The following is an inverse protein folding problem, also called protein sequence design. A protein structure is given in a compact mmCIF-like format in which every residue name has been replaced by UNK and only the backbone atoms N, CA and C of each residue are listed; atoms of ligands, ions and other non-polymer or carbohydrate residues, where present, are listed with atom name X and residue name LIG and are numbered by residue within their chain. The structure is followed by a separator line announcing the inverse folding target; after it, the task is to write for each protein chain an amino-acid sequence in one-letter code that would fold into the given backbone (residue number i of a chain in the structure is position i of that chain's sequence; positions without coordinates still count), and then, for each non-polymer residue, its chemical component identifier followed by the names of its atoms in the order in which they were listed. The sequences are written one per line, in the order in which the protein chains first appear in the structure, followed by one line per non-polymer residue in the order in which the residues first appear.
data_IF_723591436790
#
_entry.id   IF_723591436790
#
_cell.length_a   1.000
_cell.length_b   1.000
_cell.length_c   1.000
_cell.angle_alpha   90.00
_cell.angle_beta   90.00
_cell.angle_gamma   90.00
#
_symmetry.space_group_name_H-M   'P 1'
#
loop_
_entity.id
_entity.type
_entity.pdbx_description
1 polymer ?
#
# COMPACT_ATOMS: atom_id res chain seq x y z
N UNK A 1 3.27 29.17 0.27
CA UNK A 1 4.47 27.77 -0.22
C UNK A 1 5.00 27.21 1.33
N UNK A 2 6.77 27.54 1.25
CA UNK A 2 8.08 26.96 2.25
C UNK A 2 7.22 26.70 3.63
N UNK A 3 6.42 27.34 4.13
CA UNK A 3 5.77 26.59 5.23
C UNK A 3 5.48 25.40 5.77
N UNK A 4 4.37 24.95 4.66
CA UNK A 4 3.77 23.44 4.85
C UNK A 4 4.90 22.37 4.28
N UNK A 5 5.52 23.03 3.21
CA UNK A 5 7.11 21.34 3.00
C UNK A 5 8.11 21.33 4.23
N UNK A 6 8.03 22.40 4.68
CA UNK A 6 8.80 22.60 6.32
C UNK A 6 8.06 21.73 7.54
N UNK A 7 6.75 21.78 7.48
CA UNK A 7 5.73 20.94 8.33
C UNK A 7 5.72 19.43 7.63
N UNK A 8 5.84 19.41 6.34
CA UNK A 8 5.86 17.57 6.08
C UNK A 8 7.39 17.15 6.26
N UNK A 9 8.15 17.77 5.98
CA UNK A 9 10.07 17.23 6.47
C UNK A 9 9.72 17.02 8.16
N UNK A 10 9.17 17.73 9.14
CA UNK A 10 9.31 17.80 10.26
C UNK A 10 8.43 16.62 10.80
N UNK A 11 7.79 16.33 10.10
CA UNK A 11 6.46 15.26 10.94
C UNK A 11 7.23 14.22 10.13
N UNK A 12 8.26 13.99 9.22
CA UNK A 12 9.02 12.53 8.87
C UNK A 12 10.08 12.37 9.73
N UNK A 13 10.53 13.35 10.41
CA UNK A 13 11.52 12.90 11.52
C UNK A 13 10.83 13.05 13.00
N UNK A 14 9.54 13.38 12.96
CA UNK A 14 9.25 12.46 14.31
C UNK A 14 8.52 10.95 14.44
N UNK A 15 9.16 10.54 13.44
CA UNK A 15 8.62 8.79 13.80
C UNK A 15 9.20 7.96 13.99
N UNK A 16 10.95 8.62 15.07
CA UNK A 16 11.78 7.87 15.38
C UNK A 16 11.49 7.78 16.79
N UNK A 17 10.41 7.11 17.63
CA UNK A 17 9.61 6.57 18.73
C UNK A 17 8.45 5.34 18.45
N UNK A 18 8.58 4.33 18.52
CA UNK A 18 7.61 3.24 19.00
C UNK A 18 7.73 2.43 17.68
N UNK A 19 7.48 1.24 17.99
CA UNK A 19 7.42 -0.28 17.31
C UNK A 19 5.46 0.05 16.61
N UNK A 20 5.38 -0.21 15.27
CA UNK A 20 4.07 -0.38 14.80
C UNK A 20 5.05 -1.46 13.51
N UNK A 21 3.90 -1.51 12.56
CA UNK A 21 4.32 -3.24 11.73
C UNK A 21 3.64 -3.55 10.60
N UNK A 22 4.15 -3.64 9.43
CA UNK A 22 3.76 -3.36 7.87
C UNK A 22 4.11 -3.98 6.94
N UNK A 23 3.32 -3.46 5.70
CA UNK A 23 2.64 -4.18 4.31
C UNK A 23 2.70 -3.86 2.85
N UNK A 24 1.64 -3.68 2.19
CA UNK A 24 1.59 -3.82 0.26
C UNK A 24 0.19 -2.70 -0.45
N UNK A 25 1.42 -1.92 -1.27
CA UNK A 25 0.91 -0.77 -1.81
C UNK A 25 -0.71 -0.24 -2.35
N UNK A 26 -1.34 0.92 -1.58
CA UNK A 26 -2.89 1.29 -1.66
C UNK A 26 -2.94 2.20 -2.98
N UNK A 27 -3.66 1.92 -3.89
CA UNK A 27 -3.77 3.05 -4.33
C UNK A 27 -5.22 3.94 -4.71
N UNK A 28 -5.26 4.89 -5.14
CA UNK A 28 -6.89 5.46 -5.02
C UNK A 28 -6.99 5.12 -7.06
N UNK A 29 -7.59 4.79 -7.15
CA UNK A 29 -8.18 4.44 -8.55
C UNK A 29 -10.17 4.84 -8.85
N UNK A 30 -9.78 5.40 -10.06
CA UNK A 30 -11.60 5.80 -10.71
C UNK A 30 -12.15 4.52 -11.53
N UNK A 31 -13.83 4.27 -11.34
CA UNK A 31 -14.19 3.58 -11.43
C UNK A 31 -14.35 2.82 -12.83
N UNK A 32 -13.63 1.40 -12.75
CA UNK A 32 -13.15 0.86 -14.29
C UNK A 32 -11.61 1.14 -14.47
N UNK A 33 -10.92 1.51 -13.99
CA UNK A 33 -9.41 2.12 -13.98
C UNK A 33 -9.20 0.86 -13.28
N UNK A 34 -7.34 0.35 -14.13
CA UNK A 34 -6.59 -0.31 -13.58
C UNK A 34 -5.42 0.29 -12.74
N UNK A 35 -4.48 -0.45 -11.98
CA UNK A 35 -3.35 0.16 -11.78
C UNK A 35 -2.18 -1.57 -12.20
N UNK A 36 -0.77 -1.05 -12.40
CA UNK A 36 0.09 -2.27 -12.13
C UNK A 36 1.35 -1.41 -12.01
N UNK A 37 1.75 -1.92 -11.44
CA UNK A 37 3.35 -1.45 -10.59
C UNK A 37 4.25 -2.50 -10.07
N UNK A 38 5.31 -2.40 -9.87
CA UNK A 38 6.78 -2.50 -9.49
C UNK A 38 7.48 -1.51 -8.08
N UNK A 39 7.63 -2.36 -7.41
CA UNK A 39 8.26 -1.49 -6.17
C UNK A 39 9.63 -2.15 -6.28
N UNK A 40 10.40 -1.33 -6.06
CA UNK A 40 12.41 -2.08 -6.11
C UNK A 40 12.64 -2.54 -4.42
N UNK A 41 13.03 -2.67 -3.65
CA UNK A 41 13.17 -2.87 -2.43
C UNK A 41 14.66 -3.03 -2.06
N UNK A 42 14.97 -3.33 -0.60
CA UNK A 42 16.43 -3.56 -0.48
C UNK A 42 16.43 -4.76 -0.21
N UNK A 43 15.30 -5.85 0.25
CA UNK A 43 15.57 -7.68 0.62
C UNK A 43 14.52 -7.84 -0.69
N UNK A 44 13.64 -7.16 -1.32
CA UNK A 44 12.84 -7.62 -1.83
C UNK A 44 12.29 -6.80 -3.09
N UNK A 45 11.80 -8.05 -4.54
CA UNK A 45 11.14 -6.87 -5.22
C UNK A 45 9.43 -7.19 -5.01
N UNK A 46 8.66 -6.23 -5.41
CA UNK A 46 7.06 -6.36 -5.09
C UNK A 46 6.63 -5.79 -6.43
N UNK A 47 5.58 -6.68 -7.12
CA UNK A 47 4.39 -6.84 -8.58
C UNK A 47 3.36 -6.59 -8.08
N UNK A 48 2.67 -5.69 -8.63
CA UNK A 48 1.25 -6.19 -8.42
C UNK A 48 0.40 -5.48 -9.31
N UNK A 49 -1.38 -6.18 -9.13
CA UNK A 49 -2.43 -5.29 -10.38
C UNK A 49 -3.16 -5.12 -9.26
N UNK A 50 -4.09 -3.81 -9.67
CA UNK A 50 -5.21 -3.65 -8.96
C UNK A 50 -6.41 -3.31 -10.09
N UNK A 51 -7.58 -3.75 -10.06
CA UNK A 51 -8.76 -3.17 -10.66
C UNK A 51 -9.78 -2.70 -10.23
N UNK A 52 -10.58 -1.81 -10.27
CA UNK A 52 -11.53 -1.32 -9.01
C UNK A 52 -12.84 -1.23 -10.39
N UNK A 53 -13.88 -2.41 -10.10
CA UNK A 53 -14.88 -3.11 -10.69
C UNK A 53 -15.88 -2.52 -10.02
N UNK A 54 -16.36 -0.99 -9.55
CA UNK A 54 -17.20 -0.39 -9.05
C UNK A 54 -16.34 0.40 -8.15
N UNK A 55 -17.70 1.59 -7.71
CA UNK A 55 -16.97 3.01 -7.13
C UNK A 55 -16.97 2.23 -5.66
N UNK A 56 -16.92 0.97 -5.05
CA UNK A 56 -16.80 1.03 -3.72
C UNK A 56 -15.93 -0.37 -3.54
N UNK A 57 -15.62 -0.94 -4.70
CA UNK A 57 -14.54 -2.24 -4.89
C UNK A 57 -13.71 -2.43 -5.77
N UNK A 58 -12.73 -2.46 -5.08
CA UNK A 58 -11.27 -3.33 -5.90
C UNK A 58 -10.77 -4.45 -5.79
N UNK A 59 -10.28 -5.13 -6.60
CA UNK A 59 -10.06 -6.64 -6.38
C UNK A 59 -8.01 -6.13 -6.73
N UNK A 60 -7.14 -6.82 -6.70
CA UNK A 60 -5.84 -6.80 -6.93
C UNK A 60 -5.21 -8.35 -5.72
N UNK A 61 -4.17 -8.01 -6.69
CA UNK A 61 -3.31 -9.33 -6.78
C UNK A 61 -1.60 -8.41 -6.84
N UNK A 62 -0.59 -9.75 -5.77
CA UNK A 62 0.62 -9.03 -5.44
C UNK A 62 1.36 -10.03 -5.79
N UNK A 63 2.51 -9.96 -6.04
CA UNK A 63 3.55 -10.78 -6.22
C UNK A 63 5.11 -10.30 -5.13
N UNK A 64 5.52 -10.41 -3.95
CA UNK A 64 6.80 -10.24 -3.55
C UNK A 64 8.06 -11.43 -3.44
N UNK A 65 9.09 -11.28 -4.53
CA UNK A 65 9.88 -12.15 -4.47
C UNK A 65 10.87 -11.74 -3.73
N UNK A 66 11.74 -12.21 -2.54
CA UNK A 66 12.24 -12.17 -1.70
C UNK A 66 13.67 -12.99 -1.93
N UNK A 67 15.51 -12.64 -1.63
CA UNK A 67 16.41 -13.08 -2.11
C UNK A 67 16.66 -14.41 -1.20
N UNK A 68 15.46 -14.88 -0.19
CA UNK A 68 15.80 -15.78 0.43
C UNK A 68 14.38 -17.00 0.08
N UNK A 69 14.07 -17.14 -0.80
CA UNK A 69 12.62 -17.80 -1.40
C UNK A 69 11.98 -17.75 -0.67
N UNK A 70 11.00 -16.70 0.28
CA UNK A 70 9.94 -16.87 0.59
C UNK A 70 9.05 -16.34 -0.11
N UNK A 71 9.13 -16.23 -0.95
CA UNK A 71 7.78 -15.80 -1.70
C UNK A 71 6.42 -15.53 -1.56
N UNK A 72 5.95 -13.84 -1.87
CA UNK A 72 4.61 -14.15 -1.30
C UNK A 72 3.87 -13.85 -2.57
N UNK A 73 2.52 -14.64 -2.67
CA UNK A 73 1.24 -14.18 -3.00
C UNK A 73 -0.02 -14.36 -2.89
N UNK A 74 -0.34 -13.13 -2.87
CA UNK A 74 -1.23 -11.96 -2.08
C UNK A 74 -2.67 -12.17 -3.23
N UNK A 75 -3.71 -12.37 -2.98
CA UNK A 75 -4.95 -12.64 -3.66
C UNK A 75 -6.01 -11.15 -2.67
N UNK A 76 -6.48 -9.91 -2.94
CA UNK A 76 -7.60 -9.33 -1.94
C UNK A 76 -8.40 -8.88 -2.56
N UNK A 77 -9.26 -8.29 -2.06
CA UNK A 77 -10.55 -6.97 -1.91
C UNK A 77 -10.34 -6.05 -1.50
N UNK A 78 -10.59 -4.70 -1.65
CA UNK A 78 -10.36 -3.43 -1.03
C UNK A 78 -11.96 -2.99 -1.01
N UNK A 79 -12.42 -2.40 -0.30
CA UNK A 79 -14.04 -2.54 0.05
C UNK A 79 -13.56 -0.53 0.53
N UNK A 80 -14.09 0.81 -0.13
CA UNK A 80 -13.89 1.98 0.22
C UNK A 80 -15.28 1.95 0.82
N UNK A 81 -14.87 2.33 2.26
CA UNK A 81 -15.94 2.97 3.40
C UNK A 81 -16.32 3.84 3.30
N UNK A 82 -15.34 4.85 3.37
CA UNK A 82 -15.50 6.49 3.82
C UNK A 82 -14.77 7.03 2.81
N UNK A 83 -14.95 8.46 2.41
CA UNK A 83 -14.01 9.57 1.91
C UNK A 83 -13.62 9.32 0.37
N UNK A 84 -14.29 8.33 -0.41
CA UNK A 84 -14.84 8.42 -1.99
C UNK A 84 -15.38 9.76 -2.63
N UNK A 85 -14.98 10.59 -2.24
CA UNK A 85 -16.11 12.33 -2.05
C UNK A 85 -15.50 13.49 -3.04
N UNK A 86 -13.98 12.81 -3.40
CA UNK A 86 -13.28 13.95 -4.60
C UNK A 86 -13.37 15.26 -3.79
N UNK A 87 -12.99 15.64 -3.02
CA UNK A 87 -12.81 16.87 -2.40
C UNK A 87 -11.21 16.66 -1.97
N UNK A 88 -10.17 17.54 -1.71
CA UNK A 88 -9.11 17.77 -2.09
C UNK A 88 -8.94 17.86 -0.34
N UNK A 89 -8.66 16.84 0.07
CA UNK A 89 -7.91 16.76 1.83
C UNK A 89 -9.22 16.06 2.83
N UNK A 90 -9.86 15.49 2.03
CA UNK A 90 -10.65 14.25 2.21
C UNK A 90 -10.06 12.81 2.96
N UNK A 91 -10.07 12.17 4.11
CA UNK A 91 -9.19 11.19 4.07
C UNK A 91 -10.54 9.22 3.84
N UNK A 92 -9.88 9.26 2.97
CA UNK A 92 -10.61 7.53 2.35
C UNK A 92 -10.46 6.65 3.32
N UNK A 93 -11.35 5.64 3.93
CA UNK A 93 -11.07 4.86 4.78
C UNK A 93 -11.71 3.31 3.99
N UNK A 94 -10.51 2.49 3.44
CA UNK A 94 -10.81 0.77 2.93
C UNK A 94 -11.04 -0.05 4.03
N UNK A 95 -11.57 -1.18 4.13
CA UNK A 95 -11.37 -2.10 4.15
C UNK A 95 -10.62 -3.54 3.43
N UNK A 96 -9.82 -3.79 3.78
CA UNK A 96 -8.89 -4.77 2.96
C UNK A 96 -9.55 -6.00 3.42
N UNK A 97 -9.44 -7.57 2.46
CA UNK A 97 -10.04 -8.59 3.31
C UNK A 97 -8.93 -9.66 1.92
N UNK A 98 -8.30 -10.52 2.22
CA UNK A 98 -7.28 -11.03 1.16
C UNK A 98 -7.02 -12.53 1.93
N UNK A 99 -5.98 -12.93 0.88
CA UNK A 99 -5.39 -14.85 1.20
C UNK A 99 -3.70 -14.50 0.98
N UNK A 100 -2.90 -14.63 1.71
CA UNK A 100 -1.30 -14.72 1.44
C UNK A 100 -0.96 -16.02 1.10
N UNK A 101 -0.31 -16.60 -0.12
CA UNK A 101 0.38 -17.55 0.13
C UNK A 101 1.95 -17.84 0.06
N UNK A 102 2.42 -18.32 1.07
CA UNK A 102 3.72 -17.81 1.42
C UNK A 102 4.30 -19.61 0.41
N UNK A 103 5.78 -19.65 -0.11
CA UNK A 103 6.29 -20.54 -0.48
C UNK A 103 6.18 -21.46 0.35
N UNK A 104 6.26 -22.88 -0.13
CA UNK A 104 5.53 -23.78 0.71
C UNK A 104 4.82 -24.30 1.65
N UNK A 105 3.71 -22.86 1.54
CA UNK A 105 2.61 -23.17 2.51
C UNK A 105 1.66 -23.13 2.26
N UNK A 106 0.82 -23.59 3.01
CA UNK A 106 -1.32 -23.11 2.97
C UNK A 106 -1.85 -21.90 2.91
N UNK A 107 -2.24 -21.22 2.00
CA UNK A 107 -2.52 -19.78 1.50
C UNK A 107 -3.37 -19.39 3.56
N UNK A 108 -2.91 -18.32 4.08
CA UNK A 108 -3.52 -17.85 4.92
C UNK A 108 -4.34 -16.38 4.72
N UNK A 109 -5.58 -16.98 5.24
CA UNK A 109 -6.50 -15.55 5.83
C UNK A 109 -5.89 -14.29 6.06
N UNK A 110 -6.12 -13.39 5.42
CA UNK A 110 -6.40 -12.01 6.60
C UNK A 110 -7.22 -10.65 6.41
N UNK A 111 -7.32 -9.99 7.08
CA UNK A 111 -8.32 -8.99 7.06
C UNK A 111 -7.22 -7.51 7.47
N UNK A 112 -8.00 -6.57 7.20
CA UNK A 112 -7.45 -5.36 7.48
C UNK A 112 -8.07 -4.11 7.08
N UNK A 113 -7.60 -2.78 7.23
CA UNK A 113 -8.07 -1.35 6.93
C UNK A 113 -6.75 -1.01 6.18
N UNK A 114 -7.39 0.50 5.56
CA UNK A 114 -6.43 1.67 4.67
C UNK A 114 -6.93 2.80 5.38
N UNK A 115 -6.31 3.78 5.85
CA UNK A 115 -6.81 5.44 5.79
C UNK A 115 -6.20 5.45 4.29
N UNK A 116 -6.27 6.41 3.49
CA UNK A 116 -5.91 7.61 2.16
C UNK A 116 -6.10 8.95 2.51
N UNK A 117 -5.06 9.18 1.77
CA UNK A 117 -5.26 11.12 1.87
C UNK A 117 -4.70 11.60 0.36
N UNK A 118 -5.42 12.68 0.30
CA UNK A 118 -4.74 13.49 -0.45
C UNK A 118 -3.91 14.90 0.60
N UNK A 119 -3.19 15.03 -0.54
CA UNK A 119 -1.98 15.77 0.16
C UNK A 119 -1.95 17.36 -0.79
N UNK A 120 -1.60 16.86 -2.32
CA UNK A 120 -2.05 17.87 -3.07
C UNK A 120 -2.95 16.94 -4.66
N UNK A 121 -2.49 18.28 -5.30
CA UNK A 121 -3.72 17.27 -6.84
C UNK A 121 -2.12 16.03 -7.24
N UNK A 122 -0.90 16.51 -6.73
CA UNK A 122 -0.02 15.21 -7.23
C UNK A 122 0.95 14.50 -6.20
N UNK A 123 0.19 14.77 -5.20
CA UNK A 123 0.88 13.76 -4.17
C UNK A 123 -0.52 12.98 -2.95
N UNK A 124 -0.50 12.23 -2.89
CA UNK A 124 -1.10 11.32 -1.76
C UNK A 124 -0.98 10.18 -1.00
N UNK A 125 -1.07 10.09 0.20
CA UNK A 125 -0.43 9.19 0.96
C UNK A 125 -1.81 8.08 1.71
N UNK A 126 -0.84 7.15 1.90
CA UNK A 126 -1.66 5.88 2.47
C UNK A 126 -1.27 5.47 3.95
N UNK A 127 -2.16 4.58 4.67
CA UNK A 127 -1.52 3.38 5.67
C UNK A 127 -2.45 2.72 5.63
N UNK A 128 -1.98 1.48 6.01
CA UNK A 128 -3.08 0.10 6.24
C UNK A 128 -2.64 -0.32 7.45
N UNK A 129 -3.61 -1.39 7.91
CA UNK A 129 -3.23 -2.20 8.89
C UNK A 129 -3.74 -3.74 8.41
N UNK A 130 -3.14 -4.96 8.21
CA UNK A 130 -3.73 -6.09 7.92
C UNK A 130 -3.14 -7.31 9.30
N UNK A 131 -4.09 -8.07 9.49
CA UNK A 131 -3.80 -8.85 10.29
C UNK A 131 -4.65 -10.03 9.99
N UNK A 132 -3.34 -11.58 10.27
CA UNK A 132 -4.21 -13.00 9.88
C UNK A 132 -3.25 -13.73 10.51
N UNK A 133 -3.51 -15.55 10.36
CA UNK A 133 -3.37 -16.47 11.33
C UNK A 133 -2.27 -16.24 11.29
N UNK A 134 -1.21 -15.60 12.09
CA UNK A 134 0.16 -15.55 12.45
C UNK A 134 0.88 -14.13 11.15
N UNK A 135 0.07 -13.52 11.06
CA UNK A 135 0.44 -12.81 10.25
C UNK A 135 0.38 -11.13 10.72
N UNK A 136 1.84 -9.96 10.40
CA UNK A 136 0.56 -9.07 10.77
C UNK A 136 0.97 -7.68 9.82
N UNK A 137 0.78 -6.60 9.73
CA UNK A 137 1.11 -5.95 8.22
C UNK A 137 0.44 -4.45 8.48
N UNK A 138 0.54 -3.02 8.86
CA UNK A 138 0.58 -1.53 8.28
C UNK A 138 0.97 -1.11 7.26
N UNK A 139 0.37 0.04 7.08
CA UNK A 139 1.46 0.95 5.57
C UNK A 139 1.83 1.76 6.18
N UNK A 140 2.51 2.43 4.96
CA UNK A 140 2.91 3.87 4.95
C UNK A 140 3.40 4.14 3.46
N UNK A 141 2.92 5.07 2.76
CA UNK A 141 3.61 5.29 1.53
C UNK A 141 2.98 6.65 0.92
N UNK A 142 4.02 7.19 -0.11
CA UNK A 142 3.78 8.19 -0.43
C UNK A 142 3.50 8.06 -2.51
N UNK A 143 2.54 8.22 -2.52
CA UNK A 143 2.59 8.51 -4.10
C UNK A 143 2.50 9.80 -4.86
N UNK A 144 3.55 9.79 -6.09
CA UNK A 144 3.41 11.19 -6.74
C UNK A 144 3.55 10.52 -8.31
N UNK A 145 2.41 11.85 -8.51
CA UNK A 145 1.86 11.66 -9.90
C UNK A 145 2.77 12.39 -10.75
N UNK A 146 3.35 11.72 -11.89
CA UNK A 146 4.04 12.26 -13.05
C UNK A 146 3.33 12.35 -14.03
N UNK A 147 2.25 11.57 -14.46
CA UNK A 147 1.27 12.01 -15.51
C UNK A 147 -0.36 11.54 -15.34
N UNK A 148 -1.00 11.74 -15.95
CA UNK A 148 -2.19 10.95 -15.34
C UNK A 148 -2.55 9.38 -15.00
N UNK A 149 -1.28 9.09 -16.15
CA UNK A 149 -1.33 7.64 -15.85
C UNK A 149 -0.41 7.04 -15.20
N UNK A 150 0.58 7.86 -15.06
CA UNK A 150 1.98 6.93 -14.42
C UNK A 150 2.53 7.73 -12.72
N UNK A 151 2.42 7.20 -11.67
CA UNK A 151 2.17 7.63 -10.21
C UNK A 151 3.89 7.06 -9.86
N UNK A 152 4.95 7.92 -9.46
CA UNK A 152 6.12 7.50 -8.24
C UNK A 152 5.49 6.76 -7.07
N UNK A 153 6.61 5.52 -6.32
CA UNK A 153 5.77 5.13 -5.10
C UNK A 153 7.07 5.03 -3.98
N UNK A 154 6.66 5.63 -3.46
CA UNK A 154 7.68 5.65 -2.25
C UNK A 154 7.04 4.78 -1.14
N UNK A 155 7.78 3.50 -0.89
CA UNK A 155 6.70 2.69 0.42
C UNK A 155 7.26 2.28 1.84
N UNK A 156 7.01 1.95 2.55
CA UNK A 156 7.84 1.24 3.77
C UNK A 156 6.76 -0.01 4.12
N UNK A 157 7.43 -1.19 4.40
CA UNK A 157 6.73 -2.45 5.02
C UNK A 157 7.68 -2.80 6.54
N UNK A 158 6.89 -3.51 6.88
CA UNK A 158 7.27 -4.29 8.16
C UNK A 158 6.24 -5.95 8.35
N UNK A 159 6.95 -6.98 7.74
CA UNK A 159 6.57 -8.16 7.45
C UNK A 159 6.80 -9.22 8.87
N UNK A 160 5.87 -9.26 9.46
CA UNK A 160 5.97 -9.74 10.70
C UNK A 160 5.26 -11.43 10.54
N UNK A 161 6.49 -12.45 10.19
CA UNK A 161 5.98 -13.45 10.05
C UNK A 161 6.79 -14.58 10.05
N UNK A 162 7.24 -15.64 11.19
CA UNK A 162 8.20 -16.19 11.69
C UNK A 162 9.52 -15.61 12.08
N UNK A 163 8.84 -14.27 12.36
CA UNK A 163 10.33 -13.25 12.18
C UNK A 163 9.59 -11.93 11.98
N UNK A 164 10.44 -10.88 11.60
CA UNK A 164 10.07 -9.77 11.60
C UNK A 164 11.51 -9.79 9.89
N UNK A 165 10.84 -8.68 9.22
CA UNK A 165 11.05 -7.84 8.24
C UNK A 165 10.95 -6.41 7.90
N UNK A 166 11.74 -5.44 7.99
CA UNK A 166 11.46 -4.39 7.39
C UNK A 166 12.07 -3.78 5.98
N UNK A 167 11.49 -3.05 5.34
CA UNK A 167 11.78 -2.44 4.21
C UNK A 167 11.36 -1.14 3.41
N UNK A 168 12.51 -0.28 3.11
CA UNK A 168 11.63 0.85 2.40
C UNK A 168 12.07 0.25 0.66
N UNK A 169 10.82 0.51 0.26
CA UNK A 169 11.04 0.60 -1.57
C UNK A 169 10.72 1.93 -2.38
N UNK A 170 11.68 1.68 -3.74
CA UNK A 170 10.96 2.95 -4.86
C UNK A 170 9.75 2.32 -6.01
N UNK A 171 8.88 3.12 -6.35
CA UNK A 171 8.60 2.42 -7.53
C UNK A 171 7.50 3.03 -8.43
N UNK A 172 7.52 2.11 -9.47
CA UNK A 172 6.69 3.38 -10.73
C UNK A 172 5.56 2.33 -10.86
N UNK A 173 4.19 2.69 -10.90
CA UNK A 173 2.75 2.77 -11.22
C UNK A 173 2.47 3.01 -12.50
N UNK A 174 1.63 1.81 -13.36
CA UNK A 174 0.77 2.65 -14.44
C UNK A 174 -0.88 1.91 -14.43
N UNK A 175 -1.57 3.25 -15.02
CA UNK A 175 -2.82 3.27 -14.27
C UNK A 175 -4.02 3.35 -16.35
N UNK A 176 -4.74 2.63 -16.47
CA UNK A 176 -5.60 2.70 -17.81
C UNK A 176 -6.90 2.01 -17.52
#
# INVERSE_FOLDING_TARGET
MYRQFFSVLTMLFYFQAGSIVFAAPVNNLEMGERAMGMLFGQDSDTYYFESKINETFTFGFQLVDYNDNSDLRDFYGQFDVMGYGGRRGDMGLKIILGSRTIVHETSKKYVGAAITQELSPDWSSYTSFLAGRGLKELQAGFNFRLTEEYDLNFHYRYFEYQGSRDELSIGLSYKF
#
